data_IF_971073805417
#
_entry.id   IF_971073805417
#
_cell.length_a   1.000
_cell.length_b   1.000
_cell.length_c   1.000
_cell.angle_alpha   90.00
_cell.angle_beta   90.00
_cell.angle_gamma   90.00
#
_symmetry.space_group_name_H-M   'P 1'
#
loop_
_entity.id
_entity.type
_entity.pdbx_description
1 polymer ?
#
# COMPACT_ATOMS: atom_id res chain seq x y z
N UNK A 1 -30.94 -4.99 -7.30
CA UNK A 1 -31.89 -6.36 -6.73
C UNK A 1 -32.16 -6.51 -5.04
N UNK A 2 -32.76 -5.75 -4.45
CA UNK A 2 -32.07 -5.87 -2.90
C UNK A 2 -33.08 -7.16 -2.19
N UNK A 3 -32.65 -8.38 -1.59
CA UNK A 3 -32.77 -9.43 -1.27
C UNK A 3 -33.35 -9.15 0.16
N UNK A 4 -34.73 -9.07 0.13
CA UNK A 4 -35.40 -9.19 1.80
C UNK A 4 -35.00 -10.51 1.98
N UNK A 5 -34.54 -11.14 2.93
CA UNK A 5 -34.25 -12.11 3.61
C UNK A 5 -33.86 -13.07 2.63
N UNK A 6 -32.25 -13.95 2.78
CA UNK A 6 -31.78 -14.83 2.27
C UNK A 6 -32.15 -16.02 2.37
N UNK A 7 -32.33 -16.90 1.55
CA UNK A 7 -32.79 -18.42 1.85
C UNK A 7 -31.85 -18.77 2.72
N UNK A 8 -32.38 -19.53 3.89
CA UNK A 8 -31.76 -20.12 4.70
C UNK A 8 -31.06 -19.44 5.85
N UNK A 9 -31.47 -18.20 5.73
CA UNK A 9 -31.11 -17.01 7.05
C UNK A 9 -30.87 -17.10 8.38
N UNK A 10 -31.84 -17.60 8.82
CA UNK A 10 -32.43 -18.02 9.99
C UNK A 10 -31.72 -19.07 10.50
N UNK A 11 -31.17 -20.05 9.69
CA UNK A 11 -30.10 -21.38 9.87
C UNK A 11 -28.66 -20.74 10.05
N UNK A 12 -28.40 -20.11 9.43
CA UNK A 12 -27.38 -19.66 9.38
C UNK A 12 -26.33 -19.45 10.89
N UNK A 13 -25.46 -20.15 11.29
CA UNK A 13 -24.48 -19.61 12.33
C UNK A 13 -25.39 -20.75 13.68
N UNK A 14 -25.99 -21.98 13.21
CA UNK A 14 -27.07 -22.36 14.29
C UNK A 14 -26.40 -24.16 14.35
N UNK A 15 -26.79 -25.17 15.32
CA UNK A 15 -26.55 -26.14 14.96
C UNK A 15 -27.79 -27.16 14.14
N UNK A 16 -28.57 -26.00 13.36
CA UNK A 16 -29.49 -26.59 12.09
C UNK A 16 -28.70 -27.69 11.63
N UNK A 17 -29.23 -28.84 10.65
CA UNK A 17 -29.06 -29.85 10.66
C UNK A 17 -30.15 -30.10 8.94
N UNK A 18 -29.27 -29.53 7.47
CA UNK A 18 -29.86 -29.67 6.45
C UNK A 18 -30.32 -30.90 6.22
N UNK A 19 -31.78 -31.24 5.84
CA UNK A 19 -32.40 -32.36 4.66
C UNK A 19 -31.81 -32.66 3.46
N UNK A 20 -31.52 -34.12 3.31
CA UNK A 20 -30.52 -34.15 1.44
C UNK A 20 -31.34 -33.17 0.33
N UNK A 21 -32.30 -32.83 0.54
CA UNK A 21 -33.18 -31.97 -0.37
C UNK A 21 -32.61 -30.12 0.05
N UNK A 22 -32.50 -30.03 1.26
CA UNK A 22 -31.87 -28.81 1.52
C UNK A 22 -30.79 -28.64 1.08
N UNK A 23 -29.69 -29.52 1.16
CA UNK A 23 -28.40 -29.68 1.00
C UNK A 23 -28.50 -29.32 -0.61
N UNK A 24 -28.99 -30.07 -1.68
CA UNK A 24 -29.11 -29.76 -2.80
C UNK A 24 -29.32 -28.64 -3.24
N UNK A 25 -30.74 -28.27 -2.50
CA UNK A 25 -31.00 -26.80 -2.94
C UNK A 25 -29.61 -25.78 -2.56
N UNK A 26 -29.03 -25.62 -1.11
CA UNK A 26 -27.82 -24.82 -0.80
C UNK A 26 -27.08 -24.44 -1.73
N UNK A 27 -26.55 -26.33 -2.83
CA UNK A 27 -25.45 -26.29 -3.13
C UNK A 27 -26.02 -25.28 -4.42
N UNK A 28 -27.03 -25.68 -5.03
CA UNK A 28 -27.36 -24.48 -6.06
C UNK A 28 -27.40 -23.10 -6.02
N UNK A 29 -28.30 -22.85 -5.04
CA UNK A 29 -27.87 -21.57 -4.25
C UNK A 29 -26.39 -20.82 -4.58
N UNK A 30 -25.77 -21.64 -4.34
CA UNK A 30 -23.82 -21.23 -3.61
C UNK A 30 -23.22 -21.37 -5.46
N UNK A 31 -23.71 -21.29 -6.34
CA UNK A 31 -22.99 -21.68 -7.76
C UNK A 31 -22.90 -20.24 -8.22
N UNK A 32 -23.90 -19.39 -8.19
CA UNK A 32 -23.67 -18.31 -8.93
C UNK A 32 -22.77 -17.13 -8.03
N UNK A 33 -23.13 -16.88 -6.92
CA UNK A 33 -22.20 -16.15 -5.61
C UNK A 33 -20.56 -17.30 -5.98
N UNK A 34 -20.55 -18.09 -6.03
CA UNK A 34 -19.25 -18.74 -6.11
C UNK A 34 -18.41 -18.43 -7.34
N UNK A 35 -19.26 -18.73 -8.44
CA UNK A 35 -18.66 -17.91 -9.55
C UNK A 35 -18.16 -16.32 -9.65
N UNK A 36 -19.19 -15.93 -9.69
CA UNK A 36 -19.24 -14.19 -9.36
C UNK A 36 -17.49 -14.20 -8.16
N UNK A 37 -17.41 -14.71 -7.09
CA UNK A 37 -16.46 -14.78 -6.50
C UNK A 37 -15.12 -14.93 -6.65
N UNK A 38 -15.20 -15.90 -7.59
CA UNK A 38 -13.96 -16.50 -8.45
C UNK A 38 -13.67 -15.63 -9.50
N UNK A 39 -14.24 -14.98 -10.36
CA UNK A 39 -13.94 -13.94 -11.37
C UNK A 39 -14.13 -12.74 -10.69
N UNK A 40 -14.57 -12.35 -9.46
CA UNK A 40 -13.27 -10.70 -8.40
C UNK A 40 -12.20 -11.67 -8.39
N UNK A 41 -11.49 -12.79 -7.86
CA UNK A 41 -10.49 -13.11 -7.18
C UNK A 41 -9.27 -13.16 -8.18
N UNK A 42 -9.57 -13.58 -9.28
CA UNK A 42 -9.16 -13.52 -10.66
C UNK A 42 -8.84 -12.28 -11.08
N UNK A 43 -9.46 -11.29 -11.17
CA UNK A 43 -9.34 -9.65 -11.46
C UNK A 43 -8.32 -9.19 -10.65
N UNK A 44 -8.74 -9.32 -9.40
CA UNK A 44 -7.52 -8.55 -7.88
C UNK A 44 -6.50 -9.20 -8.56
N UNK A 45 -5.75 -10.36 -8.85
CA UNK A 45 -4.89 -11.36 -8.89
C UNK A 45 -4.35 -10.68 -10.24
N UNK A 46 -4.91 -10.24 -11.31
CA UNK A 46 -4.41 -9.73 -12.26
C UNK A 46 -4.08 -7.81 -12.37
N UNK A 47 -4.68 -7.79 -11.71
CA UNK A 47 -4.92 -6.02 -11.08
C UNK A 47 -3.58 -5.82 -10.18
N UNK A 48 -3.26 -7.41 -9.26
CA UNK A 48 -2.37 -6.52 -8.18
C UNK A 48 -0.55 -6.89 -9.04
N UNK A 49 -1.06 -7.80 -10.12
CA UNK A 49 0.31 -8.59 -11.33
C UNK A 49 0.79 -6.87 -12.10
N UNK A 50 -0.59 -5.86 -12.41
CA UNK A 50 -0.15 -4.90 -12.87
C UNK A 50 0.69 -3.66 -12.46
N UNK A 51 0.20 -3.95 -11.25
CA UNK A 51 -0.14 -3.12 -9.97
C UNK A 51 1.93 -2.98 -9.59
N UNK A 52 2.00 -4.25 -9.45
CA UNK A 52 3.73 -4.41 -9.20
C UNK A 52 4.14 -3.99 -10.34
N UNK A 53 4.16 -4.50 -11.37
CA UNK A 53 4.71 -4.08 -12.82
C UNK A 53 5.12 -2.98 -12.75
N UNK A 54 3.87 -1.77 -12.53
CA UNK A 54 3.96 -0.69 -12.83
C UNK A 54 4.84 0.15 -11.34
N UNK A 55 4.85 -0.17 -9.76
CA UNK A 55 5.64 -0.35 -9.18
C UNK A 55 7.54 -0.42 -9.26
N UNK A 56 7.93 -1.42 -10.05
CA UNK A 56 9.07 -1.85 -10.54
C UNK A 56 9.74 -1.13 -11.70
N UNK A 57 8.92 -0.68 -12.87
CA UNK A 57 8.71 0.16 -13.27
C UNK A 57 8.98 1.84 -13.02
N UNK A 58 8.40 2.64 -12.12
CA UNK A 58 8.21 3.53 -11.00
C UNK A 58 9.76 3.78 -10.62
N UNK A 59 9.84 2.64 -10.18
CA UNK A 59 11.37 2.33 -9.10
C UNK A 59 12.47 2.34 -10.04
N UNK A 60 12.49 2.08 -11.36
CA UNK A 60 13.73 1.85 -12.27
C UNK A 60 13.80 3.18 -12.66
N UNK A 61 12.51 4.26 -13.10
CA UNK A 61 12.43 5.55 -13.22
C UNK A 61 13.24 6.96 -12.07
N UNK A 62 12.19 6.44 -10.76
CA UNK A 62 13.06 7.67 -9.85
C UNK A 62 14.40 7.61 -9.68
N UNK A 63 15.01 6.20 -8.93
CA UNK A 63 16.35 6.25 -8.81
C UNK A 63 17.17 6.98 -9.87
N UNK A 64 17.30 7.33 -11.15
CA UNK A 64 18.13 8.12 -12.21
C UNK A 64 17.57 9.59 -11.90
N UNK A 65 16.41 9.72 -11.45
CA UNK A 65 15.62 11.02 -11.85
C UNK A 65 16.02 12.02 -10.49
N UNK A 66 15.94 11.28 -9.42
CA UNK A 66 16.80 11.61 -8.05
C UNK A 66 18.13 11.65 -8.03
N UNK A 67 18.87 11.05 -8.74
CA UNK A 67 20.15 11.50 -8.80
C UNK A 67 20.71 12.82 -9.32
N UNK A 68 19.45 12.81 -10.81
CA UNK A 68 19.83 13.90 -11.74
C UNK A 68 19.08 15.18 -11.12
N UNK A 69 18.42 15.16 -10.27
CA UNK A 69 17.79 16.30 -9.54
C UNK A 69 18.55 16.60 -8.09
N UNK A 70 19.47 15.49 -8.02
CA UNK A 70 20.33 16.33 -6.42
C UNK A 70 21.46 16.99 -7.54
N UNK A 71 21.92 16.86 -8.55
CA UNK A 71 22.95 17.18 -9.18
C UNK A 71 23.05 18.60 -9.93
N UNK A 72 21.67 18.85 -9.99
CA UNK A 72 21.40 20.33 -10.29
C UNK A 72 21.20 21.09 -8.86
N UNK A 73 21.02 20.43 -8.19
CA UNK A 73 20.30 21.17 -6.86
C UNK A 73 21.11 22.69 -6.58
N UNK A 74 20.23 23.75 -6.16
CA UNK A 74 21.25 24.60 -6.13
C UNK A 74 22.01 25.12 -5.12
N UNK A 75 22.38 24.29 -4.00
CA UNK A 75 23.35 23.94 -3.13
C UNK A 75 24.48 23.75 -3.61
N UNK A 76 24.49 22.60 -4.63
CA UNK A 76 25.70 22.33 -5.31
C UNK A 76 26.39 23.40 -6.25
N UNK A 77 25.58 24.23 -6.23
CA UNK A 77 26.32 25.27 -7.33
C UNK A 77 26.67 26.59 -6.55
N UNK A 78 26.41 26.50 -5.14
CA UNK A 78 26.96 27.59 -4.16
C UNK A 78 28.69 27.41 -4.30
N UNK A 79 29.65 28.39 -4.10
CA UNK A 79 30.29 28.55 -3.84
C UNK A 79 30.77 28.45 -2.96
N UNK A 80 31.80 26.95 -2.26
CA UNK A 80 32.07 26.71 -1.29
C UNK A 80 32.54 27.99 -0.36
N UNK A 81 33.13 28.95 -0.20
CA UNK A 81 32.99 30.27 0.34
C UNK A 81 31.87 30.49 1.05
N UNK A 82 31.03 30.78 0.60
CA UNK A 82 29.04 31.16 0.44
C UNK A 82 28.68 29.85 1.59
N UNK A 83 29.15 28.80 1.28
CA UNK A 83 28.17 27.86 1.85
C UNK A 83 28.61 27.69 3.18
N UNK A 84 30.20 28.20 3.52
CA UNK A 84 30.92 28.05 4.58
C UNK A 84 30.58 29.19 5.04
N UNK A 85 30.37 30.36 4.70
CA UNK A 85 29.59 31.37 5.39
C UNK A 85 28.22 31.51 6.15
N UNK A 86 27.18 30.38 5.58
CA UNK A 86 25.92 30.07 5.60
C UNK A 86 26.30 29.76 7.48
N UNK A 87 27.25 28.32 6.86
CA UNK A 87 26.95 27.06 8.02
C UNK A 87 27.45 28.59 9.13
N UNK A 88 28.43 28.96 9.15
CA UNK A 88 29.12 29.66 10.51
C UNK A 88 28.03 30.80 10.69
N UNK A 89 27.57 31.20 10.01
CA UNK A 89 26.26 32.23 10.67
C UNK A 89 25.14 31.47 11.09
N UNK A 90 24.96 30.12 10.75
CA UNK A 90 24.24 29.57 11.94
C UNK A 90 24.65 29.12 13.09
N UNK A 91 25.58 28.80 13.01
CA UNK A 91 26.30 28.19 14.40
C UNK A 91 26.26 29.66 15.61
N UNK A 92 25.21 28.73 16.99
CA UNK A 92 24.94 29.17 17.96
C UNK A 92 25.92 30.12 18.80
N UNK A 93 25.91 31.30 18.72
CA UNK A 93 27.16 32.13 19.01
C UNK A 93 27.17 31.95 20.96
N UNK A 94 26.01 31.67 21.21
CA UNK A 94 25.65 31.99 22.77
C UNK A 94 25.74 30.45 23.94
N UNK A 95 25.54 29.10 23.02
CA UNK A 95 25.55 28.12 23.68
C UNK A 95 26.20 26.79 22.59
N UNK A 96 26.91 25.52 23.27
CA UNK A 96 27.30 24.70 22.19
C UNK A 96 26.17 24.12 21.55
N UNK A 97 26.37 23.66 20.20
CA UNK A 97 25.71 23.36 19.64
C UNK A 97 25.36 21.75 19.91
N UNK A 98 24.04 21.25 20.17
CA UNK A 98 23.50 19.84 21.41
C UNK A 98 23.62 18.92 20.31
N UNK A 99 24.48 18.38 20.14
CA UNK A 99 24.97 16.89 19.59
C UNK A 99 24.51 15.64 20.11
N UNK A 100 22.80 15.71 20.19
CA UNK A 100 22.00 14.32 20.86
C UNK A 100 22.83 13.12 19.89
N UNK A 101 23.79 12.85 20.48
CA UNK A 101 24.49 11.06 20.12
C UNK A 101 23.09 10.38 20.18
N UNK A 102 21.76 9.42 18.50
CA UNK A 102 21.30 8.63 18.39
C UNK A 102 22.01 7.27 19.48
N UNK A 103 21.39 7.26 20.28
CA UNK A 103 21.00 5.88 21.31
C UNK A 103 21.56 4.86 19.96
N UNK A 104 22.15 3.98 20.14
CA UNK A 104 21.96 2.41 19.46
C UNK A 104 21.30 1.78 20.17
N UNK A 105 20.08 1.47 19.71
CA UNK A 105 19.50 0.03 20.12
C UNK A 105 19.79 -1.25 19.04
#
# INVERSE_FOLDING_TARGET
MSLADPPFANQLNTDYVPSDSEILEIRALLVGPADELAGMDARIKELEIALNQLREQRASLNGPIDAHRALISPIRRIPQDILLAIFFACLPSEHNAVTTLPKRL
#
